data_IF_084135210572
#
_entry.id   IF_084135210572
#
_cell.length_a   1.000
_cell.length_b   1.000
_cell.length_c   1.000
_cell.angle_alpha   90.00
_cell.angle_beta   90.00
_cell.angle_gamma   90.00
#
_symmetry.space_group_name_H-M   'P 1'
#
loop_
_entity.id
_entity.type
_entity.pdbx_description
1 polymer ?
#
# COMPACT_ATOMS: atom_id res chain seq x y z
N UNK A 1 -3.10 11.09 9.33
CA UNK A 1 -2.44 11.99 8.56
C UNK A 1 -3.54 13.27 8.66
N UNK A 2 -3.26 14.39 8.73
CA UNK A 2 -3.59 15.62 9.18
C UNK A 2 -3.83 16.44 8.07
N UNK A 3 -5.31 16.54 7.07
CA UNK A 3 -5.05 17.48 6.50
C UNK A 3 -5.33 18.95 6.74
N UNK A 4 -4.70 19.45 7.28
CA UNK A 4 -4.09 21.12 7.63
C UNK A 4 -4.39 22.28 6.27
N UNK A 5 -3.49 22.12 5.73
CA UNK A 5 -3.01 23.01 4.59
C UNK A 5 -4.52 23.24 3.82
N UNK A 6 -5.28 21.60 3.10
CA UNK A 6 -6.35 21.67 2.97
C UNK A 6 -7.49 21.83 3.17
N UNK A 7 -7.46 21.82 4.35
CA UNK A 7 -8.53 22.02 5.49
C UNK A 7 -9.18 23.62 5.10
N UNK A 8 -7.74 24.83 5.27
CA UNK A 8 -8.16 25.74 4.76
C UNK A 8 -8.69 26.83 3.74
N UNK A 9 -8.82 25.57 2.60
CA UNK A 9 -9.85 25.82 1.34
C UNK A 9 -11.17 26.04 1.89
N UNK A 10 -11.19 27.39 1.58
CA UNK A 10 -12.96 27.60 2.66
C UNK A 10 -13.93 27.53 0.46
N UNK A 11 -13.51 27.70 -0.56
CA UNK A 11 -14.07 27.98 -1.72
C UNK A 11 -13.68 26.94 -2.72
N UNK A 12 -14.54 26.48 -3.98
CA UNK A 12 -13.78 26.16 -4.67
C UNK A 12 -12.54 26.79 -5.44
N UNK A 13 -11.77 25.75 -5.66
CA UNK A 13 -10.38 26.67 -6.06
C UNK A 13 -9.68 26.00 -7.27
N UNK A 14 -9.40 26.13 -8.35
CA UNK A 14 -8.73 25.64 -9.50
C UNK A 14 -7.36 25.20 -8.66
N UNK A 15 -6.70 23.90 -9.22
CA UNK A 15 -5.83 22.46 -8.65
C UNK A 15 -4.43 23.45 -9.31
N UNK A 16 -4.39 24.19 -10.00
CA UNK A 16 -2.94 25.58 -10.53
C UNK A 16 -2.74 26.48 -9.20
N UNK A 17 -4.27 26.64 -8.62
CA UNK A 17 -3.69 27.61 -7.56
C UNK A 17 -3.32 27.15 -5.94
N UNK A 18 -3.10 25.81 -6.00
CA UNK A 18 -2.52 25.27 -4.58
C UNK A 18 -1.70 25.52 -3.96
N UNK A 19 -0.89 25.80 -3.04
CA UNK A 19 0.55 25.91 -3.10
C UNK A 19 0.83 24.82 -2.78
N UNK A 20 2.36 24.41 -3.16
CA UNK A 20 3.26 23.34 -2.75
C UNK A 20 2.84 22.50 -1.61
N UNK A 21 2.41 23.39 -1.14
CA UNK A 21 2.39 22.24 0.61
C UNK A 21 0.96 21.68 0.29
N UNK A 22 -0.08 22.53 -0.09
CA UNK A 22 -1.30 22.03 0.05
C UNK A 22 -1.29 20.79 -1.47
N UNK A 23 -0.70 21.18 -2.12
CA UNK A 23 -0.06 20.24 -3.37
C UNK A 23 0.39 18.89 -3.14
N UNK A 24 1.49 18.44 -2.04
CA UNK A 24 2.07 17.66 -1.07
C UNK A 24 0.92 17.33 -0.33
N UNK A 25 0.31 17.48 0.28
CA UNK A 25 -0.12 17.10 1.18
C UNK A 25 -1.77 16.36 0.81
N UNK A 26 -2.39 16.99 -0.47
CA UNK A 26 -3.29 16.40 -1.98
C UNK A 26 -2.66 14.69 -2.01
N UNK A 27 -1.28 14.92 -2.44
CA UNK A 27 -0.54 13.65 -3.53
C UNK A 27 -0.33 12.65 -2.60
N UNK A 28 -0.15 13.31 -1.26
CA UNK A 28 0.24 11.89 -0.16
C UNK A 28 -1.02 11.48 0.08
N UNK A 29 -2.38 12.07 0.59
CA UNK A 29 -3.33 11.60 0.34
C UNK A 29 -4.04 10.52 -0.14
N UNK A 30 -3.85 11.30 -1.71
CA UNK A 30 -4.13 10.28 -2.97
C UNK A 30 -3.27 9.38 -2.99
N UNK A 31 -2.06 9.26 -2.71
CA UNK A 31 -1.34 8.32 -3.18
C UNK A 31 -1.46 7.08 -1.68
N UNK A 32 -1.77 7.57 -0.74
CA UNK A 32 -2.21 6.79 0.80
C UNK A 32 -3.25 5.80 0.12
N UNK A 33 -4.32 6.28 -0.51
CA UNK A 33 -5.78 5.94 -0.86
C UNK A 33 -5.68 4.64 -2.10
N UNK A 34 -4.14 4.89 -2.77
CA UNK A 34 -3.79 4.33 -3.53
C UNK A 34 -3.94 4.90 -5.23
N UNK A 35 -4.04 5.92 -5.30
CA UNK A 35 -4.26 6.47 -6.36
C UNK A 35 -2.75 7.09 -7.21
N UNK A 36 -2.37 6.85 -8.48
CA UNK A 36 -1.19 7.14 -9.02
C UNK A 36 -0.52 8.08 -9.42
N UNK A 37 -0.24 9.03 -7.84
CA UNK A 37 0.20 10.92 -8.27
C UNK A 37 1.08 11.31 -8.95
N UNK A 38 2.07 10.07 -9.07
CA UNK A 38 3.34 9.78 -9.40
C UNK A 38 4.20 10.55 -8.05
N UNK A 39 5.21 11.34 -8.25
CA UNK A 39 6.30 11.73 -7.35
C UNK A 39 5.48 12.63 -6.07
N UNK A 40 5.97 12.34 -5.03
CA UNK A 40 5.48 13.38 -3.59
C UNK A 40 6.48 14.76 -3.79
N UNK A 41 6.29 15.32 -4.60
CA UNK A 41 6.79 16.61 -4.53
C UNK A 41 6.34 17.85 -4.98
N UNK A 42 5.20 18.11 -4.56
CA UNK A 42 4.28 19.20 -4.33
C UNK A 42 4.09 20.23 -5.93
N UNK A 43 4.06 19.31 -6.88
CA UNK A 43 3.66 19.73 -8.29
C UNK A 43 2.81 18.94 -8.90
N UNK A 44 2.08 20.08 -9.65
CA UNK A 44 1.00 18.91 -10.26
C UNK A 44 1.11 19.19 -11.79
N UNK A 45 1.83 17.90 -11.76
CA UNK A 45 1.90 17.08 -13.29
C UNK A 45 0.58 16.16 -13.77
N UNK A 46 0.50 15.76 -14.93
CA UNK A 46 -0.31 14.89 -15.57
C UNK A 46 -0.77 13.64 -14.58
N UNK A 47 -0.19 12.95 -13.65
CA UNK A 47 -0.18 11.81 -13.00
C UNK A 47 -1.04 12.24 -11.91
N UNK A 48 -0.90 13.65 -11.29
CA UNK A 48 -1.29 13.80 -10.23
C UNK A 48 -3.02 15.18 -10.69
N UNK A 49 -3.03 15.33 -11.64
CA UNK A 49 -3.97 15.57 -11.99
C UNK A 49 -5.79 14.56 -12.53
N UNK A 50 -4.75 13.66 -13.04
CA UNK A 50 -5.26 12.62 -13.44
C UNK A 50 -6.07 11.72 -12.29
N UNK A 51 -5.36 11.53 -11.01
CA UNK A 51 -5.35 10.99 -9.75
C UNK A 51 -6.79 11.46 -9.35
N UNK A 52 -6.33 12.79 -8.89
CA UNK A 52 -7.64 13.44 -8.28
C UNK A 52 -8.57 13.54 -9.49
N UNK A 53 -8.76 13.48 -10.26
CA UNK A 53 -9.79 13.59 -11.59
C UNK A 53 -10.56 11.60 -11.22
N UNK A 54 -9.80 10.71 -11.05
CA UNK A 54 -10.13 9.31 -10.93
C UNK A 54 -10.95 9.80 -9.63
N UNK A 55 -10.42 10.18 -8.55
CA UNK A 55 -10.49 10.57 -6.80
C UNK A 55 -11.82 10.85 -7.20
N UNK A 56 -12.25 12.03 -7.60
CA UNK A 56 -13.35 12.50 -7.37
C UNK A 56 -14.93 11.61 -8.16
N UNK A 57 -14.40 11.20 -9.74
CA UNK A 57 -14.74 10.52 -10.43
C UNK A 57 -15.87 9.26 -9.58
N UNK A 58 -14.93 9.00 -8.73
CA UNK A 58 -14.94 7.77 -7.40
C UNK A 58 -15.69 8.03 -5.95
N UNK A 59 -15.66 9.21 -5.67
CA UNK A 59 -16.66 9.23 -4.40
C UNK A 59 -17.19 10.76 -4.42
N UNK A 60 -16.79 11.77 -5.52
CA UNK A 60 -17.46 12.76 -5.47
C UNK A 60 -17.43 13.59 -6.84
N UNK A 61 -18.42 13.29 -7.68
CA UNK A 61 -19.06 13.26 -9.29
C UNK A 61 -18.54 15.44 -9.35
N UNK A 62 -18.55 15.51 -10.18
CA UNK A 62 -17.99 16.87 -10.04
C UNK A 62 -16.55 17.44 -11.28
N UNK A 63 -16.48 19.25 -11.40
CA UNK A 63 -15.43 19.42 -12.69
C UNK A 63 -14.00 18.83 -11.91
N UNK A 64 -13.26 17.90 -12.37
CA UNK A 64 -12.24 17.82 -11.90
C UNK A 64 -10.79 18.86 -11.59
N UNK A 65 -11.32 19.74 -12.09
CA UNK A 65 -10.13 21.22 -12.24
C UNK A 65 -10.09 21.79 -11.10
N UNK A 66 -11.47 21.12 -10.15
CA UNK A 66 -11.55 22.12 -9.08
C UNK A 66 -11.56 21.26 -7.62
N UNK A 67 -10.99 21.72 -6.93
CA UNK A 67 -10.69 20.91 -5.16
C UNK A 67 -11.52 22.57 -4.20
N UNK A 68 -12.45 21.39 -3.33
CA UNK A 68 -13.41 22.85 -2.26
C UNK A 68 -13.61 21.73 -1.33
N UNK A 69 -14.31 22.56 -0.44
CA UNK A 69 -14.61 22.01 0.96
C UNK A 69 -15.06 20.54 1.06
N UNK A 70 -16.10 20.49 0.37
CA UNK A 70 -16.91 19.14 -0.24
C UNK A 70 -15.65 17.63 -0.77
N UNK A 71 -14.91 17.45 -1.77
CA UNK A 71 -14.19 17.00 -1.94
C UNK A 71 -12.79 16.39 -0.97
N UNK A 72 -12.87 17.72 -0.08
CA UNK A 72 -11.92 18.00 1.03
C UNK A 72 -11.83 17.11 1.98
N UNK A 73 -13.45 17.30 2.41
CA UNK A 73 -14.26 16.33 3.54
C UNK A 73 -14.17 14.95 3.25
N UNK A 74 -14.29 14.76 2.10
CA UNK A 74 -14.36 13.15 1.53
C UNK A 74 -12.76 12.67 1.42
N UNK A 75 -12.21 13.28 1.03
CA UNK A 75 -10.41 12.71 0.91
C UNK A 75 -10.51 12.87 2.33
N UNK A 76 -10.66 13.78 3.53
CA UNK A 76 -10.32 13.38 4.93
C UNK A 76 -11.30 12.03 5.43
N UNK A 77 -12.19 12.25 5.27
CA UNK A 77 -12.94 10.82 5.68
C UNK A 77 -12.32 9.44 5.09
N UNK A 78 -12.26 9.45 3.97
CA UNK A 78 -11.29 8.32 3.61
C UNK A 78 -9.80 8.22 3.80
N UNK A 79 -9.49 9.04 4.29
CA UNK A 79 -8.07 8.94 4.46
C UNK A 79 -7.75 8.55 6.31
N UNK A 80 -9.25 8.79 6.53
CA UNK A 80 -9.18 8.52 8.37
C UNK A 80 -10.36 7.17 8.04
N UNK A 81 -10.89 6.91 7.11
CA UNK A 81 -10.81 5.26 7.29
C UNK A 81 -10.20 4.25 7.16
N UNK A 82 -8.64 4.50 6.57
CA UNK A 82 -7.66 3.86 6.00
C UNK A 82 -6.70 4.11 7.08
N UNK A 83 -7.03 4.84 8.28
CA UNK A 83 -6.07 4.68 9.28
C UNK A 83 -7.15 4.14 10.61
N UNK A 84 -8.06 3.97 10.76
CA UNK A 84 -8.82 3.66 11.80
C UNK A 84 -8.11 2.18 12.16
N UNK A 85 -7.24 2.61 13.27
CA UNK A 85 -6.57 1.81 14.13
C UNK A 85 -7.67 0.87 14.69
N UNK A 86 -7.93 -0.39 13.69
CA UNK A 86 -8.62 -1.36 14.40
C UNK A 86 -7.15 -2.12 15.73
N UNK A 87 -7.47 -2.12 16.42
CA UNK A 87 -6.77 -3.14 17.65
C UNK A 87 -6.91 -4.82 16.68
N UNK A 88 -5.39 -4.81 15.80
CA UNK A 88 -5.59 -6.03 15.76
C UNK A 88 -5.07 -6.95 16.31
N UNK A 89 -4.94 -8.41 16.47
CA UNK A 89 -4.61 -8.98 17.36
C UNK A 89 -3.01 -9.84 16.27
N UNK A 90 -2.46 -9.39 16.30
CA UNK A 90 -1.04 -9.77 15.60
C UNK A 90 -0.02 -10.91 16.66
N UNK A 91 -0.80 -11.70 17.43
CA UNK A 91 -0.11 -12.48 18.03
C UNK A 91 -0.47 -13.81 17.95
N UNK A 92 -1.34 -13.89 17.25
CA UNK A 92 -2.23 -15.08 17.01
C UNK A 92 -2.13 -15.09 15.16
N UNK A 93 -2.08 -16.35 14.77
CA UNK A 93 -2.13 -16.55 12.81
C UNK A 93 -3.39 -16.21 12.82
N UNK A 94 -4.69 -16.22 13.60
CA UNK A 94 -5.79 -16.31 12.70
C UNK A 94 -6.08 -14.76 12.77
N UNK A 95 -5.14 -13.85 14.15
CA UNK A 95 -5.92 -12.39 13.71
C UNK A 95 -5.09 -12.01 13.24
N UNK A 96 -3.65 -12.40 12.66
CA UNK A 96 -2.98 -11.89 11.72
C UNK A 96 -3.92 -11.95 10.45
N UNK A 97 -4.02 -12.92 9.94
CA UNK A 97 -5.39 -13.64 8.66
C UNK A 97 -6.44 -12.69 8.89
N UNK A 98 -7.11 -11.91 9.83
CA UNK A 98 -8.24 -11.17 10.17
C UNK A 98 -7.50 -9.63 9.72
N UNK A 99 -6.96 -9.43 9.97
CA UNK A 99 -6.22 -8.02 10.01
C UNK A 99 -5.66 -7.73 8.20
N UNK A 100 -5.35 -8.98 8.02
CA UNK A 100 -4.90 -8.65 6.36
C UNK A 100 -6.36 -8.55 5.24
N UNK A 101 -7.47 -9.56 5.97
CA UNK A 101 -8.46 -9.60 5.08
C UNK A 101 -9.17 -8.07 5.27
N UNK A 102 -8.88 -7.42 6.99
CA UNK A 102 -9.80 -5.90 6.87
C UNK A 102 -8.93 -5.43 6.25
N UNK A 103 -7.77 -5.17 6.11
CA UNK A 103 -6.79 -4.26 5.05
C UNK A 103 -7.10 -3.76 3.73
N UNK A 104 -7.47 -5.38 3.68
CA UNK A 104 -7.82 -5.53 1.97
C UNK A 104 -8.77 -4.85 1.40
N UNK A 105 -10.23 -5.03 2.60
CA UNK A 105 -11.25 -4.31 2.11
C UNK A 105 -10.94 -2.42 2.68
N UNK A 106 -10.44 -2.28 3.58
CA UNK A 106 -10.31 -0.88 3.70
C UNK A 106 -9.24 -0.08 2.50
N UNK A 107 -8.51 -0.54 1.72
CA UNK A 107 -7.86 -0.35 0.66
C UNK A 107 -8.99 -0.76 -0.64
N UNK A 108 -9.95 -1.01 -0.78
CA UNK A 108 -11.15 -1.14 -1.99
C UNK A 108 -10.65 -2.72 -2.89
N UNK A 109 -9.41 -3.62 -1.79
CA UNK A 109 -9.51 -4.83 -2.43
C UNK A 109 -10.28 -5.98 -1.97
N UNK A 110 -11.69 -5.81 -2.27
CA UNK A 110 -12.67 -6.61 -1.65
C UNK A 110 -13.00 -7.83 -2.49
N UNK A 111 -12.58 -8.27 -3.47
CA UNK A 111 -12.55 -9.58 -4.23
C UNK A 111 -11.90 -10.93 -2.99
N UNK A 112 -12.98 -11.90 -2.76
CA UNK A 112 -12.61 -12.72 -2.27
C UNK A 112 -11.17 -13.65 -2.77
N UNK A 113 -11.11 -13.28 -4.37
CA UNK A 113 -9.66 -13.50 -5.34
C UNK A 113 -8.64 -13.18 -4.78
N UNK A 114 -8.87 -12.09 -4.66
CA UNK A 114 -7.59 -10.91 -4.49
C UNK A 114 -7.17 -11.37 -2.99
N UNK A 115 -8.12 -11.11 -2.18
CA UNK A 115 -7.67 -11.60 -0.79
C UNK A 115 -6.60 -12.92 -0.77
N UNK A 116 -7.54 -14.14 -1.50
CA UNK A 116 -6.94 -15.48 -0.68
C UNK A 116 -5.54 -15.31 -1.47
N UNK A 117 -5.26 -14.62 -2.51
CA UNK A 117 -4.12 -14.41 -3.48
C UNK A 117 -3.15 -13.67 -1.92
N UNK A 118 -3.27 -12.68 -1.97
CA UNK A 118 -2.09 -11.88 -0.79
C UNK A 118 -2.25 -12.32 0.84
N UNK A 119 -3.28 -13.49 1.30
CA UNK A 119 -2.88 -14.14 2.33
C UNK A 119 -2.09 -15.54 1.81
N UNK A 120 -2.39 -15.98 0.70
CA UNK A 120 -1.32 -17.38 0.30
C UNK A 120 0.17 -16.62 0.02
N UNK A 121 0.33 -15.59 -0.41
CA UNK A 121 1.83 -14.65 -0.64
C UNK A 121 2.66 -14.50 0.96
N UNK A 122 1.24 -13.69 1.94
CA UNK A 122 1.98 -13.67 2.76
C UNK A 122 2.65 -15.08 3.96
N UNK A 123 1.61 -15.95 3.76
CA UNK A 123 1.61 -17.30 4.01
C UNK A 123 3.56 -17.73 3.76
N UNK A 124 3.17 -17.43 2.56
CA UNK A 124 4.38 -18.16 1.51
C UNK A 124 5.57 -17.41 2.32
N UNK A 125 5.70 -15.97 2.19
CA UNK A 125 7.20 -15.00 2.41
C UNK A 125 7.05 -15.34 3.91
N UNK A 126 6.43 -15.48 4.63
CA UNK A 126 6.68 -15.53 6.21
C UNK A 126 7.18 -16.91 6.94
N UNK A 127 6.92 -17.85 6.13
CA UNK A 127 7.22 -19.35 6.15
C UNK A 127 6.26 -19.77 7.03
N UNK A 128 4.97 -19.50 6.73
CA UNK A 128 3.69 -19.89 7.19
C UNK A 128 3.31 -19.03 8.74
N UNK A 129 4.32 -18.00 9.36
CA UNK A 129 3.94 -17.63 10.79
C UNK A 129 3.21 -16.16 10.61
N UNK A 130 2.79 -15.99 9.52
CA UNK A 130 2.18 -14.61 9.30
C UNK A 130 3.00 -13.84 10.42
N UNK A 131 3.87 -13.86 10.49
CA UNK A 131 4.94 -12.52 11.22
C UNK A 131 5.64 -11.83 10.02
N UNK A 132 5.69 -10.30 10.12
CA UNK A 132 6.88 -9.60 9.81
C UNK A 132 8.29 -10.23 9.96
N UNK A 133 9.01 -10.45 8.49
CA UNK A 133 10.41 -11.57 9.12
C UNK A 133 11.61 -10.69 8.54
N UNK A 134 12.81 -10.17 9.01
CA UNK A 134 13.63 -9.99 8.08
C UNK A 134 14.49 -10.62 7.29
N UNK A 135 15.08 -10.10 6.35
CA UNK A 135 15.73 -11.00 5.54
C UNK A 135 16.89 -11.71 6.52
N UNK A 136 17.12 -13.19 5.97
CA UNK A 136 18.21 -14.05 6.22
C UNK A 136 17.70 -13.87 8.40
N UNK A 137 16.95 -13.46 8.88
CA UNK A 137 16.91 -13.66 9.98
C UNK A 137 17.76 -14.29 11.16
N UNK A 138 18.27 -15.38 10.27
CA UNK A 138 18.94 -16.10 11.48
C UNK A 138 20.57 -15.67 10.77
N UNK A 139 20.75 -15.00 10.36
CA UNK A 139 22.47 -14.48 10.31
C UNK A 139 22.31 -13.02 11.29
N UNK A 140 23.61 -12.84 11.73
CA UNK A 140 24.12 -11.40 12.27
C UNK A 140 23.45 -10.26 11.56
N UNK A 141 23.73 -9.09 11.93
CA UNK A 141 23.66 -7.82 11.19
C UNK A 141 24.77 -7.30 10.77
N UNK A 142 25.89 -7.99 11.46
CA UNK A 142 27.32 -7.61 10.64
C UNK A 142 26.82 -8.52 9.49
N UNK A 143 26.69 -9.66 9.24
CA UNK A 143 26.46 -10.39 8.19
C UNK A 143 25.57 -9.61 6.83
N UNK A 144 24.49 -9.49 7.33
CA UNK A 144 23.86 -8.49 5.96
C UNK A 144 24.48 -7.03 5.81
N UNK A 145 25.24 -6.50 6.90
CA UNK A 145 25.48 -5.29 6.29
C UNK A 145 26.80 -5.44 5.46
N UNK A 146 27.85 -6.60 5.86
CA UNK A 146 28.71 -7.51 4.74
C UNK A 146 28.44 -7.58 2.94
N UNK A 147 26.85 -8.13 2.98
CA UNK A 147 26.72 -9.27 2.05
C UNK A 147 25.22 -8.79 1.69
N UNK A 148 24.40 -8.27 2.10
CA UNK A 148 23.25 -7.35 1.44
C UNK A 148 23.66 -5.84 0.50
N UNK A 149 23.37 -5.95 -0.84
CA UNK A 149 23.85 -5.15 -1.74
C UNK A 149 23.45 -3.46 -1.21
N UNK A 150 22.00 -4.22 -0.51
CA UNK A 150 20.40 -3.01 -0.71
C UNK A 150 20.63 -2.47 0.97
N UNK A 151 21.45 -3.10 1.70
CA UNK A 151 21.81 -2.83 3.37
C UNK A 151 21.78 -1.00 3.92
N UNK A 152 21.27 -0.36 4.70
CA UNK A 152 20.32 -0.95 5.58
C UNK A 152 18.97 -1.23 5.02
N UNK A 153 18.32 -1.06 3.84
CA UNK A 153 16.98 -1.37 3.30
C UNK A 153 16.99 -2.78 2.99
N UNK A 154 17.35 -3.63 3.72
CA UNK A 154 16.73 -5.22 3.26
C UNK A 154 15.61 -5.90 3.38
N UNK A 155 15.51 -6.68 3.40
CA UNK A 155 13.74 -7.07 3.48
C UNK A 155 12.88 -6.94 4.77
N UNK A 156 12.34 -6.35 5.17
CA UNK A 156 11.34 -6.58 6.01
C UNK A 156 9.86 -6.43 5.76
N UNK A 157 9.01 -7.24 6.50
CA UNK A 157 7.81 -6.99 6.61
C UNK A 157 7.13 -8.17 6.10
N UNK A 158 5.60 -8.56 5.70
CA UNK A 158 4.87 -9.68 5.22
C UNK A 158 5.50 -9.60 3.77
N UNK A 159 6.45 -8.73 2.90
CA UNK A 159 6.39 -8.94 1.04
C UNK A 159 7.90 -8.62 1.27
N UNK A 160 8.99 -8.57 2.40
CA UNK A 160 10.39 -7.99 1.93
C UNK A 160 10.71 -6.76 1.63
N UNK A 161 10.24 -5.73 1.83
CA UNK A 161 10.54 -4.47 1.34
C UNK A 161 11.98 -4.13 1.28
N UNK A 162 12.18 -3.91 -0.38
CA UNK A 162 13.99 -3.75 -0.24
C UNK A 162 14.11 -2.40 -1.03
N UNK A 163 14.91 -1.70 -0.80
CA UNK A 163 15.82 -0.56 -0.98
C UNK A 163 15.10 0.61 -0.44
N UNK A 164 15.92 1.36 -0.52
CA UNK A 164 16.15 2.79 0.37
C UNK A 164 15.11 3.84 -0.78
N UNK A 165 14.60 3.54 -1.91
CA UNK A 165 13.34 4.09 -2.88
C UNK A 165 12.03 3.81 -2.33
N UNK A 166 11.78 2.60 -2.17
CA UNK A 166 10.74 2.30 -1.15
C UNK A 166 10.44 2.57 -0.20
N UNK A 167 11.59 2.18 0.81
CA UNK A 167 11.57 2.63 2.07
C UNK A 167 11.23 4.76 2.31
N UNK A 168 12.02 5.27 1.24
CA UNK A 168 11.52 6.87 1.14
C UNK A 168 10.49 6.90 0.68
N UNK A 169 9.33 6.10 -0.22
CA UNK A 169 8.25 5.94 -1.00
C UNK A 169 7.63 5.86 0.80
N UNK A 170 7.14 4.62 1.08
CA UNK A 170 6.74 4.49 2.10
C UNK A 170 6.72 5.21 3.30
N UNK A 171 7.87 5.65 3.60
CA UNK A 171 7.57 7.15 4.54
C UNK A 171 6.64 7.94 4.23
N UNK A 172 7.10 8.73 3.06
CA UNK A 172 6.29 9.94 2.45
C UNK A 172 5.01 9.66 2.87
N UNK A 173 4.38 8.31 2.43
CA UNK A 173 3.00 7.93 2.50
C UNK A 173 2.31 7.64 3.87
N UNK A 174 3.04 7.27 4.45
CA UNK A 174 2.56 6.84 5.87
C UNK A 174 2.91 8.23 6.87
N UNK A 175 4.19 9.07 6.53
CA UNK A 175 4.29 9.97 7.15
C UNK A 175 5.27 9.36 8.97
N UNK A 176 5.92 8.30 8.35
CA UNK A 176 6.85 7.77 9.37
C UNK A 176 8.22 7.27 8.88
N UNK A 177 9.31 7.75 9.04
CA UNK A 177 10.29 7.35 9.28
C UNK A 177 11.41 6.16 8.95
N UNK A 178 10.90 5.74 7.88
CA UNK A 178 11.59 4.56 7.40
C UNK A 178 12.27 4.75 7.00
N UNK A 179 13.33 5.92 6.70
CA UNK A 179 14.57 6.17 5.83
C UNK A 179 15.61 6.21 6.90
N UNK A 180 15.68 6.80 8.55
CA UNK A 180 16.59 7.00 8.89
C UNK A 180 16.02 5.46 10.04
N UNK A 181 15.18 5.12 10.43
CA UNK A 181 14.75 3.74 11.57
C UNK A 181 13.65 2.92 10.31
N UNK A 182 14.51 2.01 9.51
CA UNK A 182 14.15 0.62 8.51
C UNK A 182 13.51 -0.45 9.33
N UNK A 183 13.56 0.03 10.54
CA UNK A 183 13.16 -1.67 11.19
C UNK A 183 11.43 -1.02 11.90
N UNK A 184 10.90 0.74 11.88
CA UNK A 184 9.94 0.22 11.62
C UNK A 184 8.90 -0.67 10.69
N UNK A 185 9.60 -0.75 9.40
CA UNK A 185 8.87 -1.67 8.95
C UNK A 185 8.60 -2.56 9.11
N UNK A 186 9.42 -3.56 10.52
CA UNK A 186 8.70 -4.59 10.83
C UNK A 186 7.40 -4.42 11.84
N UNK A 187 7.23 -3.14 12.37
CA UNK A 187 6.03 -3.24 12.83
C UNK A 187 4.73 -3.73 11.89
N UNK A 188 3.83 -4.08 12.68
CA UNK A 188 3.02 -5.17 12.16
C UNK A 188 1.76 -4.44 11.03
N UNK A 189 1.13 -3.24 11.79
CA UNK A 189 0.22 -2.30 11.11
C UNK A 189 0.90 -1.42 9.81
N UNK A 190 2.33 -1.07 9.64
CA UNK A 190 3.15 -0.53 8.72
C UNK A 190 3.24 -1.69 7.56
N UNK A 191 4.01 -3.23 8.02
CA UNK A 191 3.93 -4.33 7.17
C UNK A 191 2.71 -4.56 6.84
N UNK A 192 1.56 -4.25 7.17
CA UNK A 192 0.15 -4.47 6.42
C UNK A 192 -0.10 -3.62 5.38
N UNK A 193 -0.19 -2.50 5.71
CA UNK A 193 0.00 -1.22 4.92
C UNK A 193 0.66 -1.30 3.49
N UNK A 194 1.37 -1.59 3.89
CA UNK A 194 2.80 -2.18 3.05
C UNK A 194 2.56 -2.78 1.74
N UNK A 195 1.93 -4.03 2.24
CA UNK A 195 1.67 -5.33 1.60
C UNK A 195 0.36 -5.01 0.70
N UNK A 196 -0.43 -4.64 1.27
CA UNK A 196 -1.30 -4.51 0.86
C UNK A 196 -1.79 -3.58 -0.39
N UNK A 197 -1.32 -2.55 -0.10
CA UNK A 197 -1.02 -0.97 -0.55
C UNK A 197 -0.23 -1.40 -1.76
N UNK A 198 0.94 -2.27 -1.63
CA UNK A 198 1.43 -2.83 -2.90
C UNK A 198 1.08 -3.46 -3.74
N UNK A 199 0.38 -4.43 -3.65
CA UNK A 199 -0.72 -5.46 -4.58
C UNK A 199 -1.92 -4.10 -5.01
N UNK A 200 -2.12 -3.21 -4.33
CA UNK A 200 -3.10 -2.30 -5.22
C UNK A 200 -2.56 -1.27 -6.34
N UNK A 201 -1.42 -0.48 -5.87
CA UNK A 201 -0.63 0.22 -6.70
C UNK A 201 0.24 -0.60 -7.85
N UNK A 202 0.80 -1.45 -7.59
CA UNK A 202 1.89 -2.18 -8.10
C UNK A 202 3.53 -1.50 -7.85
N UNK A 203 3.36 -1.38 -6.62
CA UNK A 203 4.45 -0.31 -5.85
C UNK A 203 5.97 -1.15 -5.99
N UNK A 204 5.96 -2.60 -5.96
CA UNK A 204 7.20 -3.18 -6.16
C UNK A 204 7.76 -3.44 -7.31
N UNK A 205 6.72 -3.88 -8.44
CA UNK A 205 7.16 -4.32 -9.92
C UNK A 205 6.68 -3.54 -10.86
N UNK A 206 5.63 -2.56 -10.58
CA UNK A 206 4.88 -1.92 -11.62
C UNK A 206 3.64 -2.62 -11.97
N UNK A 207 3.49 -3.87 -11.53
CA UNK A 207 2.07 -4.97 -11.66
C UNK A 207 1.21 -4.63 -10.47
N UNK A 208 -0.12 -4.16 -10.61
CA UNK A 208 -1.02 -4.35 -9.73
C UNK A 208 -1.85 -5.66 -9.77
N UNK A 209 -2.10 -5.91 -8.70
CA UNK A 209 -3.28 -7.42 -8.26
C UNK A 209 -3.92 -7.51 -9.78
N UNK A 210 -4.78 -5.94 -9.62
CA UNK A 210 -5.99 -6.27 -10.39
C UNK A 210 -5.60 -6.16 -12.11
N UNK A 211 -4.42 -6.19 -12.28
CA UNK A 211 -4.05 -6.38 -13.81
C UNK A 211 -3.72 -8.01 -14.26
N UNK A 212 -4.09 -8.80 -12.78
CA UNK A 212 -4.45 -10.76 -12.99
C UNK A 212 -5.23 -11.11 -12.48
N UNK A 213 -5.77 -10.42 -11.26
CA UNK A 213 -7.19 -10.71 -10.29
C UNK A 213 -8.27 -9.38 -10.52
N UNK A 214 -9.70 -9.61 -11.33
CA UNK A 214 -10.34 -8.48 -11.06
C UNK A 214 -12.06 -9.33 -10.89
N UNK A 215 -12.72 -8.23 -11.82
CA UNK A 215 -14.05 -8.82 -11.54
C UNK A 215 -14.21 -10.29 -12.89
N UNK A 216 -13.72 -10.30 -13.78
CA UNK A 216 -13.51 -11.25 -15.00
C UNK A 216 -12.52 -11.91 -15.10
N UNK A 217 -11.44 -11.84 -14.30
CA UNK A 217 -10.26 -12.94 -14.46
C UNK A 217 -9.74 -13.41 -13.11
N UNK A 218 -9.62 -14.22 -13.13
CA UNK A 218 -8.77 -14.95 -11.68
C UNK A 218 -7.11 -15.62 -12.58
N UNK A 219 -5.96 -15.02 -12.21
CA UNK A 219 -5.00 -15.47 -13.11
C UNK A 219 -4.24 -15.28 -11.75
N UNK A 220 -3.64 -16.96 -11.15
CA UNK A 220 -3.47 -16.56 -9.60
C UNK A 220 -1.56 -16.62 -9.82
N UNK A 221 -1.30 -17.73 -10.61
CA UNK A 221 -0.12 -17.60 -11.53
C UNK A 221 0.68 -16.32 -11.88
N UNK A 222 0.02 -15.90 -12.74
CA UNK A 222 0.55 -14.86 -13.04
C UNK A 222 1.04 -12.80 -12.06
N UNK A 223 0.16 -13.58 -10.77
CA UNK A 223 -0.43 -12.37 -9.65
C UNK A 223 1.05 -12.80 -9.00
N UNK A 224 2.15 -13.58 -9.30
CA UNK A 224 3.33 -13.54 -8.47
C UNK A 224 3.71 -12.60 -9.07
N UNK A 225 3.71 -11.93 -10.09
CA UNK A 225 4.64 -10.64 -11.04
C UNK A 225 4.71 -9.53 -9.88
N UNK A 226 3.25 -9.66 -9.25
CA UNK A 226 2.97 -7.92 -8.55
C UNK A 226 4.56 -8.33 -6.92
N UNK A 227 4.75 -9.19 -6.87
CA UNK A 227 6.01 -9.41 -5.59
C UNK A 227 7.41 -9.78 -6.16
N UNK A 228 7.48 -10.82 -7.10
CA UNK A 228 8.57 -11.14 -7.87
C UNK A 228 8.53 -11.58 -9.31
N UNK A 229 9.13 -12.35 -10.35
CA UNK A 229 8.89 -13.19 -11.45
C UNK A 229 7.33 -14.41 -10.98
N UNK A 230 8.22 -15.48 -11.84
CA UNK A 230 7.04 -16.50 -11.03
C UNK A 230 7.94 -17.73 -10.38
N UNK A 231 8.93 -17.16 -10.01
CA UNK A 231 9.34 -18.16 -8.84
C UNK A 231 8.33 -18.38 -7.48
N UNK A 232 7.57 -20.35 -7.59
CA UNK A 232 6.82 -20.30 -6.76
C UNK A 232 5.49 -20.13 -7.39
N UNK A 233 5.22 -19.70 -8.40
CA UNK A 233 3.82 -19.25 -8.52
C UNK A 233 2.66 -20.57 -8.73
N UNK A 234 3.15 -21.27 -9.26
CA UNK A 234 2.12 -22.59 -9.05
C UNK A 234 1.84 -23.23 -7.34
N UNK A 235 2.68 -22.67 -6.79
CA UNK A 235 2.70 -23.75 -4.98
C UNK A 235 1.86 -22.12 -4.41
N UNK A 236 2.23 -21.01 -4.73
CA UNK A 236 1.58 -20.05 -4.21
C UNK A 236 0.19 -19.96 -4.66
N UNK A 237 -0.15 -20.28 -6.21
CA UNK A 237 -1.63 -20.26 -6.42
C UNK A 237 -2.07 -21.61 -5.92
N UNK A 238 -1.80 -22.37 -5.47
CA UNK A 238 -2.02 -23.62 -5.24
C UNK A 238 -2.80 -22.80 -3.36
N UNK A 239 -1.94 -22.25 -2.79
CA UNK A 239 -2.16 -22.12 -1.65
C UNK A 239 -3.29 -20.97 -1.51
N UNK A 240 -3.80 -20.06 -2.77
CA UNK A 240 -4.55 -19.01 -2.78
C UNK A 240 -6.07 -19.73 -3.37
N UNK A 241 -5.53 -21.20 -4.04
CA UNK A 241 -6.99 -21.78 -3.96
C UNK A 241 -7.37 -22.36 -3.01
N UNK A 242 -6.42 -22.47 -2.09
CA UNK A 242 -7.47 -23.16 -0.53
C UNK A 242 -7.89 -21.72 0.39
N UNK A 243 -7.23 -20.82 0.01
CA UNK A 243 -7.84 -19.79 1.44
C UNK A 243 -9.31 -19.85 0.36
N UNK A 244 -9.50 -19.48 -1.29
CA UNK A 244 -10.33 -19.30 -1.54
C UNK A 244 -11.36 -19.74 -1.15
N UNK A 245 -11.72 -21.39 -0.71
CA UNK A 245 -12.69 -22.33 -1.14
C UNK A 245 -13.06 -21.76 0.90
N UNK A 246 -12.46 -21.07 2.24
CA UNK A 246 -12.41 -21.00 2.80
C UNK A 246 -13.00 -19.08 3.20
N UNK A 247 -12.84 -17.99 2.02
CA UNK A 247 -13.53 -17.15 2.30
C UNK A 247 -14.90 -16.76 1.70
#
# INVERSE_FOLDING_TARGET
MSLIPLLLIQQPTPLTQLSEEQLLELQRALSRLGYPVGTLDGLLGPRMRNAWAEFKTDVYQGNPDLIGPGSIGLLKEKVELSHRNHSHDFNTKAGAIAAIQAECRAQDLSLNTQIAYILATTEWETAQTFLPVREAFWLSEDWRRQNLRYYPYYGRGYVQLTWLTNYSKYSQILGVDLVNNPDLAMEPNIALFVLVHGFKTGTFTGRRIGDYINRTQTDFVNARRCINGLDKAYEIAGLAERYLRTL
#
